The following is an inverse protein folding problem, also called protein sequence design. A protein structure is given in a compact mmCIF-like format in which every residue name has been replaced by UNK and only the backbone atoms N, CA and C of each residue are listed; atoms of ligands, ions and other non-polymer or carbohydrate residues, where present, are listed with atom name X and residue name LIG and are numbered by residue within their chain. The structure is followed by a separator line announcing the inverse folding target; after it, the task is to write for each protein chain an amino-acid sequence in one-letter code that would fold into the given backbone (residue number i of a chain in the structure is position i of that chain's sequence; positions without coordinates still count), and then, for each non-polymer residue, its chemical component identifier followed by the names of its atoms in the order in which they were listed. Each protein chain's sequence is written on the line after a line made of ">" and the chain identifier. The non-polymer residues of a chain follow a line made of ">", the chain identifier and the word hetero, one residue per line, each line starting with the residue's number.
data_IF_379377159031
#
_entry.id   IF_379377159031
#
_cell.length_a   1.000
_cell.length_b   1.000
_cell.length_c   1.000
_cell.angle_alpha   90.00
_cell.angle_beta   90.00
_cell.angle_gamma   90.00
#
_symmetry.space_group_name_H-M   'P 1'
#
loop_
_entity.id
_entity.type
_entity.pdbx_description
1 polymer ?
#
# COMPACT_ATOMS: atom_id res chain seq x y z
N UNK A 1 15.19 -7.21 -13.30
CA UNK A 1 15.72 -8.53 -12.40
C UNK A 1 15.05 -8.82 -11.93
N UNK A 2 15.03 -9.69 -11.04
CA UNK A 2 14.33 -10.82 -10.32
C UNK A 2 12.69 -10.76 -9.99
N UNK A 3 11.90 -9.48 -9.98
CA UNK A 3 11.06 -8.49 -9.84
C UNK A 3 10.33 -8.22 -10.78
N UNK A 4 10.73 -8.26 -12.05
CA UNK A 4 10.53 -8.38 -13.30
C UNK A 4 10.59 -8.92 -14.48
N UNK A 5 9.45 -9.04 -15.61
CA UNK A 5 9.30 -10.18 -16.38
C UNK A 5 10.86 -9.94 -17.85
N UNK A 6 11.67 -10.42 -18.09
CA UNK A 6 12.59 -10.63 -18.72
C UNK A 6 12.50 -10.12 -20.67
N UNK A 7 11.27 -11.09 -20.61
CA UNK A 7 10.40 -11.38 -21.65
C UNK A 7 9.13 -11.45 -21.65
N UNK A 8 8.45 -10.17 -22.53
CA UNK A 8 6.87 -10.20 -22.60
C UNK A 8 6.40 -11.39 -22.34
N UNK A 9 5.08 -11.94 -21.81
CA UNK A 9 4.34 -13.28 -21.57
C UNK A 9 4.91 -14.27 -20.65
N UNK A 10 5.92 -14.11 -20.04
CA UNK A 10 6.65 -14.82 -18.95
C UNK A 10 6.18 -14.49 -17.72
N UNK A 11 5.41 -15.40 -16.91
CA UNK A 11 4.89 -15.14 -15.35
C UNK A 11 6.43 -14.83 -14.91
N UNK A 12 5.99 -13.56 -14.05
CA UNK A 12 7.34 -13.60 -12.99
C UNK A 12 7.67 -13.95 -11.89
N UNK A 13 8.32 -14.25 -10.93
CA UNK A 13 8.27 -14.86 -9.51
C UNK A 13 7.02 -15.01 -9.03
N UNK A 14 6.29 -13.76 -8.80
CA UNK A 14 4.70 -13.85 -7.68
C UNK A 14 3.60 -14.62 -8.25
N UNK A 15 3.75 -14.79 -9.37
CA UNK A 15 2.35 -15.08 -10.64
C UNK A 15 2.04 -16.53 -9.59
N UNK A 16 0.48 -16.61 -9.23
CA UNK A 16 0.08 -17.40 -8.53
C UNK A 16 0.28 -17.84 -6.99
N UNK A 17 1.46 -17.05 -6.28
CA UNK A 17 2.29 -17.49 -5.22
C UNK A 17 1.39 -16.48 -4.34
N UNK A 18 1.53 -16.95 -2.90
CA UNK A 18 1.30 -16.00 -1.97
C UNK A 18 2.41 -15.25 -1.42
N UNK A 19 2.88 -13.94 -1.34
CA UNK A 19 4.20 -13.27 -0.63
C UNK A 19 3.61 -13.00 0.46
N UNK A 20 4.70 -13.31 1.09
CA UNK A 20 4.93 -13.42 2.87
C UNK A 20 6.19 -11.88 2.87
N UNK A 21 5.76 -10.92 3.48
CA UNK A 21 6.61 -10.05 3.46
C UNK A 21 6.88 -9.39 5.14
N UNK A 22 8.42 -9.45 5.87
CA UNK A 22 8.51 -8.92 6.56
C UNK A 22 10.16 -7.60 6.65
N UNK A 23 10.44 -7.31 8.14
CA UNK A 23 11.18 -6.32 8.34
C UNK A 23 10.71 -5.18 7.98
N UNK A 24 9.57 -4.88 7.92
CA UNK A 24 9.00 -3.56 7.81
C UNK A 24 7.88 -3.38 9.06
N UNK A 25 8.46 -3.21 10.30
CA UNK A 25 8.05 -3.01 11.47
C UNK A 25 7.66 -1.58 11.61
N UNK A 26 7.94 -0.22 10.90
CA UNK A 26 7.27 0.87 10.87
C UNK A 26 6.40 1.74 10.03
N UNK A 27 5.90 0.93 9.22
CA UNK A 27 5.02 0.44 8.44
C UNK A 27 3.54 0.77 8.89
N UNK A 28 2.86 1.72 8.75
CA UNK A 28 1.37 1.82 9.20
C UNK A 28 0.57 1.02 8.61
N UNK A 29 -0.49 0.90 9.07
CA UNK A 29 -1.91 -0.09 8.01
C UNK A 29 -1.61 0.27 6.58
N UNK A 30 -2.20 1.31 6.53
CA UNK A 30 -2.16 1.77 5.40
C UNK A 30 -1.68 1.92 4.18
N UNK A 31 0.29 1.89 4.74
CA UNK A 31 1.26 2.01 3.69
C UNK A 31 1.36 0.25 3.79
N UNK A 32 0.72 -0.65 4.22
CA UNK A 32 0.86 -2.04 4.66
C UNK A 32 -0.36 -1.94 3.59
N UNK A 33 -1.38 -1.90 3.18
CA UNK A 33 -2.63 -1.92 2.42
C UNK A 33 -1.80 -1.82 0.90
N UNK A 34 -1.18 -0.38 0.71
CA UNK A 34 -0.50 -0.33 -0.54
C UNK A 34 0.17 -1.49 -1.13
N UNK A 35 1.52 -1.53 0.20
CA UNK A 35 2.27 -2.61 -0.74
C UNK A 35 1.60 -4.41 -0.42
N UNK A 36 0.36 -4.59 0.01
CA UNK A 36 -0.37 -5.63 0.14
C UNK A 36 -1.12 -5.47 -1.80
N UNK A 37 -1.81 -4.77 -1.94
CA UNK A 37 -2.81 -4.26 -3.22
C UNK A 37 -1.75 -4.51 -4.35
N UNK A 38 -0.53 -4.13 -4.51
CA UNK A 38 0.73 -3.52 -4.83
C UNK A 38 1.11 -5.29 -5.70
N UNK A 39 1.13 -6.20 -4.65
CA UNK A 39 1.02 -7.62 -5.35
C UNK A 39 0.48 -8.17 -6.43
N UNK A 40 -1.35 -7.75 -6.42
CA UNK A 40 -1.66 -8.11 -7.01
C UNK A 40 -1.66 -7.65 -8.11
N UNK A 41 -0.79 -6.66 -8.52
CA UNK A 41 -0.67 -6.22 -9.95
C UNK A 41 0.30 -7.23 -10.37
N UNK A 42 1.36 -8.06 -10.14
CA UNK A 42 2.41 -8.43 -9.96
C UNK A 42 1.76 -10.19 -9.94
N UNK A 43 0.56 -10.30 -10.65
CA UNK A 43 -0.35 -11.82 -10.38
C UNK A 43 -0.05 -12.33 -8.97
N UNK A 44 0.08 -12.09 -7.78
CA UNK A 44 0.17 -12.75 -6.72
C UNK A 44 -0.91 -13.63 -6.47
N UNK A 45 -1.00 -14.71 -5.60
CA UNK A 45 -2.27 -15.03 -5.04
C UNK A 45 -3.37 -14.69 -3.65
N UNK A 46 -1.87 -14.19 -3.55
CA UNK A 46 -2.16 -13.25 -1.74
C UNK A 46 -0.96 -12.89 -1.28
N UNK A 47 -1.42 -11.73 -0.29
CA UNK A 47 -0.17 -10.83 0.27
C UNK A 47 -0.16 -11.10 1.80
N UNK A 48 0.60 -11.33 2.41
CA UNK A 48 1.03 -10.99 4.10
C UNK A 48 1.82 -10.25 4.71
N UNK A 49 1.72 -9.26 5.10
CA UNK A 49 2.88 -8.43 5.88
C UNK A 49 3.10 -8.06 7.46
N UNK A 50 4.09 -8.64 7.79
CA UNK A 50 4.03 -8.66 9.31
C UNK A 50 4.30 -6.78 10.10
N UNK A 51 3.49 -6.95 10.85
CA UNK A 51 3.11 -5.73 11.38
C UNK A 51 3.14 -5.95 13.05
N UNK A 52 3.65 -4.53 13.28
CA UNK A 52 4.11 -4.46 15.04
C UNK A 52 2.41 -4.32 15.60
N UNK A 53 1.83 -4.67 16.59
CA UNK A 53 0.75 -5.12 17.15
C UNK A 53 0.25 -3.52 17.52
N UNK A 54 1.08 -2.75 17.68
CA UNK A 54 0.79 -1.50 18.55
C UNK A 54 0.30 -0.56 17.01
N UNK A 55 0.65 -0.94 16.04
CA UNK A 55 0.54 -0.19 14.93
C UNK A 55 -0.53 -0.90 14.39
N UNK A 56 -1.48 -2.04 14.31
CA UNK A 56 -2.88 -2.79 14.39
C UNK A 56 -3.61 -2.26 15.37
N UNK A 57 -3.31 -1.89 16.89
CA UNK A 57 -3.97 -1.62 18.00
C UNK A 57 -4.15 0.09 17.43
N UNK A 58 -3.44 1.03 17.24
CA UNK A 58 -3.83 2.58 16.46
C UNK A 58 -4.59 2.50 15.67
N UNK A 59 -4.76 1.29 14.58
CA UNK A 59 -5.49 1.93 13.42
C UNK A 59 -6.86 0.98 14.10
N UNK A 60 -7.12 0.04 14.67
CA UNK A 60 -8.35 -0.61 14.91
C UNK A 60 -9.17 0.69 16.05
N UNK A 61 -8.13 1.36 17.00
CA UNK A 61 -8.73 2.36 17.66
C UNK A 61 -8.89 3.32 16.92
N UNK A 62 -8.75 3.84 15.74
CA UNK A 62 -9.28 4.75 14.94
C UNK A 62 -10.30 4.29 14.33
N UNK A 63 -10.48 3.68 13.82
CA UNK A 63 -11.71 2.76 12.92
C UNK A 63 -12.59 2.22 13.82
N UNK A 64 -12.98 2.29 15.36
CA UNK A 64 -14.11 2.21 16.71
C UNK A 64 -14.23 3.55 16.56
N UNK A 65 -13.50 4.99 16.73
CA UNK A 65 -13.95 6.38 17.06
C UNK A 65 -14.97 6.63 15.36
N UNK A 66 -14.49 6.06 14.83
CA UNK A 66 -14.82 6.40 13.15
C UNK A 66 -16.59 5.89 13.18
N UNK A 67 -16.58 4.83 13.32
CA UNK A 67 -18.32 3.72 13.64
C UNK A 67 -18.68 4.30 14.39
N UNK A 68 -18.00 4.24 15.52
CA UNK A 68 -19.35 4.59 16.80
C UNK A 68 -19.34 6.45 16.67
N UNK A 69 -18.71 7.53 15.86
CA UNK A 69 -18.98 8.49 15.38
C UNK A 69 -20.39 8.44 14.15
N UNK A 70 -20.37 7.52 13.03
CA UNK A 70 -21.24 6.55 11.90
C UNK A 70 -22.43 6.85 12.97
N UNK A 71 -22.36 5.73 13.74
CA UNK A 71 -23.70 5.25 14.46
C UNK A 71 -24.12 6.67 15.20
N UNK A 72 -23.53 7.33 15.85
CA UNK A 72 -24.43 8.50 16.39
C UNK A 72 -24.86 9.52 15.65
N UNK A 73 -24.69 9.58 14.70
CA UNK A 73 -24.71 10.56 13.33
C UNK A 73 -26.01 9.81 12.50
N UNK A 74 -26.86 8.46 12.78
CA UNK A 74 -27.63 7.75 12.21
C UNK A 74 -27.39 7.60 11.20
N UNK A 75 -26.36 6.90 10.59
CA UNK A 75 -25.39 6.48 9.32
C UNK A 75 -26.79 4.85 9.28
N UNK A 76 -27.17 4.23 7.92
CA UNK A 76 -27.62 3.38 8.21
C UNK A 76 -26.79 1.97 8.41
N UNK A 77 -27.58 1.15 8.81
CA UNK A 77 -27.27 -0.23 9.16
C UNK A 77 -26.33 -0.24 10.77
N UNK A 78 -26.91 0.58 11.36
CA UNK A 78 -26.30 0.84 12.86
C UNK A 78 -26.06 -0.57 13.37
N UNK A 79 -26.14 -1.35 13.23
CA UNK A 79 -26.46 -2.98 13.69
C UNK A 79 -25.38 -3.38 13.25
N UNK A 80 -24.89 -3.44 11.96
CA UNK A 80 -23.73 -4.08 11.68
C UNK A 80 -22.04 -3.25 11.92
N UNK A 81 -22.50 -1.97 11.92
CA UNK A 81 -21.15 -0.71 12.34
C UNK A 81 -20.83 -1.41 14.16
N UNK A 82 -22.17 -1.48 14.72
CA UNK A 82 -21.75 -1.65 16.16
C UNK A 82 -20.83 -3.05 16.57
N UNK A 83 -21.39 -4.52 15.89
CA UNK A 83 -20.99 -5.64 15.34
C UNK A 83 -19.25 -5.35 14.89
N UNK A 84 -18.84 -4.63 14.17
CA UNK A 84 -17.55 -4.47 13.83
C UNK A 84 -16.85 -3.56 14.74
N UNK A 85 -17.57 -2.46 15.57
CA UNK A 85 -16.77 -2.06 16.54
C UNK A 85 -16.35 -3.02 17.75
N UNK A 86 -17.88 -3.91 18.12
CA UNK A 86 -17.53 -4.67 19.61
C UNK A 86 -16.11 -5.45 18.95
N UNK A 87 -16.34 -6.22 17.28
CA UNK A 87 -15.19 -7.24 16.82
C UNK A 87 -13.40 -5.90 17.52
N UNK A 88 -13.58 -5.24 16.96
CA UNK A 88 -12.32 -4.53 16.88
C UNK A 88 -11.57 -4.62 18.87
N UNK A 89 -12.56 -4.03 19.18
CA UNK A 89 -12.78 -3.89 20.73
C UNK A 89 -12.06 -4.95 21.45
N UNK A 90 -12.63 -6.02 21.05
CA UNK A 90 -12.50 -7.68 21.49
C UNK A 90 -11.36 -7.99 21.01
N UNK A 91 -10.72 -8.03 20.00
CA UNK A 91 -9.09 -8.18 19.22
C UNK A 91 -8.35 -7.03 20.51
N UNK A 92 -8.55 -5.80 20.42
CA UNK A 92 -7.98 -4.99 21.81
C UNK A 92 -7.71 -5.33 22.93
N UNK A 93 -8.56 -6.45 23.47
CA UNK A 93 -8.45 -6.54 24.88
C UNK A 93 -7.58 -7.79 24.53
N UNK A 94 -7.46 -8.82 23.60
CA UNK A 94 -6.64 -9.96 23.49
C UNK A 94 -5.98 -9.85 22.10
N UNK A 95 -4.92 -8.76 21.76
CA UNK A 95 -4.78 -9.02 20.71
C UNK A 95 -3.64 -10.42 19.84
N UNK A 96 -4.10 -11.08 18.70
CA UNK A 96 -3.11 -11.45 18.25
C UNK A 96 -2.86 -11.69 16.90
N UNK A 97 -1.43 -11.59 16.80
CA UNK A 97 -1.07 -11.68 15.25
C UNK A 97 -0.90 -12.86 14.61
N UNK A 98 -0.78 -13.11 13.41
CA UNK A 98 -0.46 -14.10 12.42
C UNK A 98 1.36 -13.91 12.83
N UNK A 99 1.90 -15.06 12.79
CA UNK A 99 3.31 -15.11 12.79
C UNK A 99 3.10 -16.65 11.70
N UNK A 100 4.55 -16.72 10.89
CA UNK A 100 4.86 -18.42 10.33
C UNK A 100 5.11 -18.98 11.38
N UNK A 101 4.70 -20.29 10.08
CA UNK A 101 5.40 -21.30 11.19
C UNK A 101 6.80 -21.74 10.59
N UNK A 102 7.54 -21.89 12.19
CA UNK A 102 8.80 -22.24 12.38
C UNK A 102 9.57 -23.23 11.31
N UNK A 103 8.46 -23.76 10.72
CA UNK A 103 9.14 -24.58 9.92
C UNK A 103 8.63 -24.69 8.32
N UNK A 104 8.20 -23.35 8.44
CA UNK A 104 7.21 -22.85 6.97
C UNK A 104 8.69 -22.94 5.41
N UNK A 105 8.23 -23.69 4.74
CA UNK A 105 8.92 -24.21 3.01
C UNK A 105 8.63 -22.90 2.32
N UNK A 106 9.61 -21.68 1.83
CA UNK A 106 9.27 -21.09 0.90
C UNK A 106 10.23 -21.59 -0.94
N UNK A 107 9.13 -21.39 -1.64
CA UNK A 107 9.59 -21.24 -3.15
C UNK A 107 10.45 -20.95 -3.20
N UNK A 108 10.88 -19.41 -2.80
CA UNK A 108 11.84 -18.69 -2.73
C UNK A 108 11.89 -17.64 -1.58
N UNK A 109 12.84 -16.83 -1.17
CA UNK A 109 13.32 -15.62 -0.50
C UNK A 109 13.66 -14.88 -1.19
N UNK A 110 13.65 -13.79 -1.00
CA UNK A 110 13.96 -12.69 -1.60
C UNK A 110 14.41 -11.02 -0.50
N UNK A 111 15.89 -10.85 -0.54
CA UNK A 111 16.33 -10.03 0.43
C UNK A 111 15.94 -8.59 -0.52
N UNK A 112 16.09 -7.73 0.28
CA UNK A 112 15.59 -6.48 -0.36
C UNK A 112 16.68 -5.69 0.30
N UNK A 113 18.02 -4.59 0.49
CA UNK A 113 18.13 -3.68 1.22
C UNK A 113 17.92 -2.29 0.91
N UNK A 114 16.71 -2.07 1.55
CA UNK A 114 16.28 -0.32 1.44
C UNK A 114 17.30 0.38 1.16
N UNK A 115 18.35 0.05 2.13
CA UNK A 115 19.68 1.44 2.29
C UNK A 115 19.64 1.30 0.96
N UNK A 116 19.89 0.54 0.00
CA UNK A 116 20.48 0.86 -1.01
C UNK A 116 19.72 1.50 -2.21
N UNK A 117 17.86 1.87 -1.91
CA UNK A 117 16.82 2.37 -2.72
C UNK A 117 17.31 3.65 -2.13
N UNK A 118 17.85 4.61 -3.41
CA UNK A 118 18.33 6.10 -2.70
C UNK A 118 17.71 6.99 -3.71
N UNK A 119 16.58 6.88 -4.41
CA UNK A 119 16.12 7.37 -5.11
C UNK A 119 14.49 6.75 -5.40
N UNK A 120 13.24 7.09 -5.76
CA UNK A 120 11.97 6.62 -6.61
C UNK A 120 12.02 6.04 -7.53
N UNK A 121 11.67 4.82 -7.78
CA UNK A 121 11.65 4.04 -8.89
C UNK A 121 9.98 4.29 -9.54
N UNK A 122 10.42 4.51 -11.17
CA UNK A 122 9.06 4.71 -11.92
C UNK A 122 8.79 3.71 -13.07
N UNK A 123 7.44 3.67 -13.33
CA UNK A 123 7.26 2.54 -14.34
C UNK A 123 6.86 3.50 -15.51
N UNK A 124 7.42 3.24 -16.79
CA UNK A 124 6.70 3.66 -18.03
C UNK A 124 4.96 3.75 -18.07
N UNK A 125 4.38 4.02 -18.48
CA UNK A 125 3.09 4.34 -18.55
C UNK A 125 2.15 2.81 -19.27
N UNK A 126 1.72 2.18 -18.78
CA UNK A 126 1.44 0.89 -19.18
C UNK A 126 2.20 -0.56 -19.27
N UNK A 127 3.39 -0.11 -18.79
CA UNK A 127 4.56 -1.32 -18.30
C UNK A 127 5.03 -0.96 -17.60
N UNK A 128 4.64 -2.03 -16.24
CA UNK A 128 5.47 -2.30 -14.66
C UNK A 128 6.51 -2.87 -14.49
N UNK A 129 6.83 -3.52 -16.29
CA UNK A 129 8.05 -4.26 -16.28
C UNK A 129 9.16 -3.13 -16.95
N UNK A 130 8.69 -1.82 -17.30
CA UNK A 130 9.78 -0.71 -17.36
C UNK A 130 10.25 0.33 -16.41
N UNK A 131 10.68 -0.60 -15.18
CA UNK A 131 10.82 0.92 -14.16
C UNK A 131 12.35 1.00 -14.33
N UNK A 132 12.40 1.94 -14.00
CA UNK A 132 13.55 3.51 -13.71
C UNK A 132 13.55 4.23 -12.97
N UNK A 133 15.08 4.65 -12.57
CA UNK A 133 15.07 5.61 -11.56
C UNK A 133 14.74 6.97 -11.73
N UNK A 134 14.55 7.82 -10.51
CA UNK A 134 13.26 8.87 -11.29
C UNK A 134 14.46 9.71 -11.98
N UNK A 135 15.64 9.64 -11.46
CA UNK A 135 17.21 10.77 -12.22
C UNK A 135 17.06 10.12 -13.15
N UNK A 136 16.66 9.45 -13.86
CA UNK A 136 16.77 8.70 -15.69
C UNK A 136 15.77 9.48 -16.51
N UNK A 137 14.40 9.92 -15.66
CA UNK A 137 13.49 10.52 -16.48
C UNK A 137 13.25 11.77 -16.19
N UNK A 138 13.91 12.26 -15.57
CA UNK A 138 14.26 13.43 -14.69
C UNK A 138 14.31 14.76 -16.03
N UNK A 139 12.97 15.36 -16.38
CA UNK A 139 13.05 16.12 -17.25
C UNK A 139 12.56 16.28 -18.67
N UNK A 140 11.62 14.49 -18.45
CA UNK A 140 10.98 13.91 -19.96
C UNK A 140 9.76 15.10 -19.81
N UNK A 141 9.64 15.03 -20.72
CA UNK A 141 7.82 16.42 -21.36
C UNK A 141 6.63 15.28 -20.33
N UNK A 142 5.69 15.78 -19.83
CA UNK A 142 4.32 15.13 -19.29
C UNK A 142 3.37 16.19 -19.74
N UNK A 143 2.39 15.42 -20.50
CA UNK A 143 1.46 16.00 -21.02
C UNK A 143 -0.11 15.81 -19.80
N UNK A 144 -0.04 14.91 -19.83
CA UNK A 144 -1.16 14.55 -18.64
C UNK A 144 -0.63 14.27 -17.04
N UNK A 145 -1.12 14.09 -16.09
CA UNK A 145 -0.76 13.50 -15.08
C UNK A 145 -2.09 13.16 -13.91
N UNK A 146 -2.53 11.92 -14.15
CA UNK A 146 -3.55 11.29 -13.44
C UNK A 146 -2.94 10.92 -11.59
N UNK A 147 -3.64 11.28 -10.92
CA UNK A 147 -3.31 10.76 -9.17
C UNK A 147 -4.71 10.24 -8.71
N UNK A 148 -4.67 8.70 -8.75
CA UNK A 148 -5.82 7.90 -8.17
C UNK A 148 -5.49 6.26 -8.68
N UNK A 149 -5.97 5.41 -7.27
CA UNK A 149 -5.84 3.97 -7.80
C UNK A 149 -6.44 3.71 -6.67
N UNK A 150 -7.16 2.36 -7.08
CA UNK A 150 -8.09 1.81 -5.65
C UNK A 150 -7.31 1.40 -4.35
N UNK A 151 -6.17 2.10 -3.99
CA UNK A 151 -5.44 2.12 -2.71
C UNK A 151 -5.16 3.95 -2.33
N UNK A 152 -5.65 4.31 -3.14
CA UNK A 152 -5.41 5.98 -3.27
C UNK A 152 -5.94 6.74 -2.31
N UNK A 153 -5.41 7.33 -0.99
CA UNK A 153 -5.79 7.86 0.11
C UNK A 153 -5.45 9.36 0.54
N UNK A 154 -6.24 9.67 1.49
CA UNK A 154 -6.27 11.34 1.47
C UNK A 154 -4.33 11.66 1.82
N UNK A 155 -4.04 10.81 2.13
CA UNK A 155 -2.27 11.39 2.31
C UNK A 155 -1.82 11.63 1.35
N UNK A 156 -2.07 10.63 0.04
CA UNK A 156 -0.81 10.88 -0.77
C UNK A 156 -1.61 12.24 -2.00
N UNK A 157 -2.78 12.64 -1.74
CA UNK A 157 -3.47 13.86 -1.97
C UNK A 157 -3.13 15.39 -1.20
N UNK A 158 -2.44 14.73 0.13
CA UNK A 158 -1.65 15.76 0.74
C UNK A 158 -0.74 15.93 0.29
N UNK A 159 0.11 14.92 0.23
CA UNK A 159 1.56 14.67 -0.15
C UNK A 159 1.56 15.63 -1.36
N UNK A 160 1.02 15.36 -2.68
CA UNK A 160 1.00 15.92 -3.59
C UNK A 160 1.05 17.84 -3.54
N UNK A 161 -0.36 17.73 -2.99
CA UNK A 161 -0.75 19.38 -2.67
C UNK A 161 1.22 19.85 -2.05
N UNK A 162 1.47 19.40 -0.93
CA UNK A 162 2.65 19.86 -0.46
C UNK A 162 3.78 19.99 -1.60
N UNK A 163 3.96 18.97 -2.83
CA UNK A 163 4.99 19.53 -3.10
C UNK A 163 4.45 19.93 -4.64
N UNK A 164 3.17 20.25 -4.85
CA UNK A 164 2.56 21.59 -6.16
C UNK A 164 2.86 23.20 -5.01
N UNK A 165 2.35 22.93 -4.04
CA UNK A 165 2.50 24.21 -3.03
C UNK A 165 3.84 24.51 -3.33
N UNK A 166 5.02 24.23 -3.53
CA UNK A 166 6.42 24.73 -3.95
C UNK A 166 6.93 25.26 -5.05
N UNK A 167 6.18 24.61 -6.25
CA UNK A 167 5.85 24.82 -7.74
C UNK A 167 6.07 26.34 -7.80
N UNK A 168 6.49 26.98 -8.57
CA UNK A 168 5.83 28.36 -9.49
C UNK A 168 5.13 28.29 -9.37
N UNK A 169 3.99 29.23 -9.19
CA UNK A 169 2.74 29.62 -9.42
C UNK A 169 2.07 29.70 -11.25
N UNK A 170 3.19 29.32 -11.96
CA UNK A 170 3.15 29.26 -13.91
C UNK A 170 2.38 27.89 -14.26
N UNK A 171 2.55 26.97 -13.45
CA UNK A 171 2.05 25.39 -13.55
C UNK A 171 0.10 25.65 -13.65
N UNK A 172 -0.30 25.38 -14.65
CA UNK A 172 -2.06 25.40 -14.28
C UNK A 172 -2.19 23.48 -14.67
N UNK A 173 -2.75 23.46 -13.24
CA UNK A 173 -3.38 21.88 -13.14
C UNK A 173 -5.03 21.87 -13.38
N UNK A 174 -5.44 21.13 -14.25
CA UNK A 174 -6.84 20.75 -14.22
C UNK A 174 -7.30 19.76 -13.60
N UNK A 175 -7.84 19.91 -12.57
CA UNK A 175 -8.32 18.72 -11.56
C UNK A 175 -9.84 18.31 -12.81
N UNK A 176 -9.92 17.05 -12.85
CA UNK A 176 -11.36 16.55 -13.09
C UNK A 176 -11.72 16.08 -12.27
N UNK A 177 -13.07 16.58 -11.75
CA UNK A 177 -13.77 15.80 -11.20
C UNK A 177 -14.04 14.50 -11.37
#
# INVERSE_FOLDING_TARGET
>A
GLLTVEKKGKKNIFSGRILEIAGLSDLTVEQAFELSDASAERSAAGCTIALDEDTVAEYLRSNIVLLRSMIAEGYGDSRTLERRARKMEDWLANPSLMTADQDAEYAAVIEIDLVNIREPIVCAPNDPDDARLLSAVAGDKVDEVFIGSCMTNIGHFRAAGKLLQQQPRSVVYNLCQ
#
